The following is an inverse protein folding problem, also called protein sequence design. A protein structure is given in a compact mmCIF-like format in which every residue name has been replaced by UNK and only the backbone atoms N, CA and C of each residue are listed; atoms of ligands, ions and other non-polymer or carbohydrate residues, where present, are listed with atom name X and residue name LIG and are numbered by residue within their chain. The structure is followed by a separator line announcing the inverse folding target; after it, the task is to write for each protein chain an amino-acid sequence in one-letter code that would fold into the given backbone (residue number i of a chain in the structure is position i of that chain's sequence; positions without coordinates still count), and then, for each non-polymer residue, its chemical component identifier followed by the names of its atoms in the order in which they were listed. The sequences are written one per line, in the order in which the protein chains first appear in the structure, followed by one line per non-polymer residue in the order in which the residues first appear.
data_IF_349642070253
#
_entry.id   IF_349642070253
#
_cell.length_a   1.000
_cell.length_b   1.000
_cell.length_c   1.000
_cell.angle_alpha   90.00
_cell.angle_beta   90.00
_cell.angle_gamma   90.00
#
_symmetry.space_group_name_H-M   'P 1'
#
loop_
_entity.id
_entity.type
_entity.pdbx_description
1 polymer ?
#
# COMPACT_ATOMS: atom_id res chain seq x y z
N UNK A 1 -17.36 -0.59 6.05
CA UNK A 1 -17.24 -0.16 4.44
C UNK A 1 -17.48 -1.34 3.26
N UNK A 2 -16.97 -2.25 4.21
CA UNK A 2 -17.43 -3.61 3.40
C UNK A 2 -18.73 -3.93 3.05
N UNK A 3 -19.76 -3.85 4.08
CA UNK A 3 -21.17 -3.77 3.80
C UNK A 3 -21.55 -3.04 2.22
N UNK A 4 -21.09 -2.02 1.99
CA UNK A 4 -21.51 -1.17 0.95
C UNK A 4 -20.81 -1.82 -0.09
N UNK A 5 -19.83 -2.09 -0.06
CA UNK A 5 -18.91 -3.10 -1.26
C UNK A 5 -19.44 -4.38 -1.45
N UNK A 6 -19.88 -5.05 -0.36
CA UNK A 6 -20.63 -6.19 -0.71
C UNK A 6 -22.35 -6.10 -1.37
N UNK A 7 -22.65 -5.27 -0.67
CA UNK A 7 -24.18 -4.72 -1.54
C UNK A 7 -24.16 -4.32 -3.14
N UNK A 8 -23.03 -3.49 -3.20
CA UNK A 8 -22.56 -3.14 -4.68
C UNK A 8 -22.31 -4.66 -5.82
N UNK A 9 -21.16 -4.99 -4.52
CA UNK A 9 -20.87 -6.49 -5.35
C UNK A 9 -22.02 -7.47 -5.77
N UNK A 10 -23.24 -7.41 -5.15
CA UNK A 10 -24.50 -7.83 -5.06
C UNK A 10 -24.98 -7.33 -6.81
N UNK A 11 -24.73 -5.67 -6.00
CA UNK A 11 -25.78 -5.14 -7.84
C UNK A 11 -25.05 -5.47 -9.07
N UNK A 12 -23.93 -5.89 -8.60
CA UNK A 12 -22.68 -5.98 -10.18
C UNK A 12 -22.55 -7.56 -10.48
N UNK A 13 -23.57 -8.31 -9.72
CA UNK A 13 -23.56 -9.83 -10.37
C UNK A 13 -22.78 -10.81 -9.68
N UNK A 14 -22.21 -10.17 -8.24
CA UNK A 14 -21.32 -11.28 -7.75
C UNK A 14 -22.52 -12.08 -6.47
N UNK A 15 -22.74 -13.10 -6.61
CA UNK A 15 -23.22 -14.29 -5.21
C UNK A 15 -22.53 -14.11 -4.06
N UNK A 16 -22.71 -14.51 -2.96
CA UNK A 16 -22.02 -14.79 -1.81
C UNK A 16 -20.61 -16.14 -2.62
N UNK A 17 -19.61 -15.66 -1.48
CA UNK A 17 -18.41 -16.46 -1.66
C UNK A 17 -18.64 -17.83 -0.62
N UNK A 18 -19.82 -18.44 -0.29
CA UNK A 18 -19.95 -19.14 1.07
C UNK A 18 -21.13 -20.17 -0.06
N UNK A 19 -21.16 -19.67 -1.05
CA UNK A 19 -22.59 -20.29 -1.56
C UNK A 19 -22.01 -21.82 -2.32
N UNK A 20 -22.28 -22.41 -3.17
CA UNK A 20 -22.45 -24.21 -3.69
C UNK A 20 -21.47 -23.42 -4.97
N UNK A 21 -21.60 -22.49 -5.71
CA UNK A 21 -20.85 -22.08 -7.17
C UNK A 21 -19.40 -21.37 -6.35
N UNK A 22 -19.16 -20.65 -5.48
CA UNK A 22 -17.89 -20.40 -5.14
C UNK A 22 -17.48 -20.95 -3.56
N UNK A 23 -17.08 -21.98 -3.78
CA UNK A 23 -16.47 -22.77 -2.93
C UNK A 23 -14.60 -22.37 -2.18
N UNK A 24 -14.57 -20.64 -2.52
CA UNK A 24 -13.30 -20.61 -2.34
C UNK A 24 -12.98 -20.39 -1.19
N UNK A 25 -13.57 -20.49 0.19
CA UNK A 25 -13.83 -20.40 1.89
C UNK A 25 -14.06 -19.11 2.18
N UNK A 26 -13.87 -18.93 3.63
CA UNK A 26 -14.73 -17.72 3.95
C UNK A 26 -13.67 -16.68 3.97
N UNK A 27 -14.11 -15.42 4.35
CA UNK A 27 -13.03 -14.11 4.33
C UNK A 27 -13.41 -13.36 3.28
N UNK A 28 -13.60 -13.06 2.60
CA UNK A 28 -13.91 -12.07 1.49
C UNK A 28 -14.94 -11.04 1.53
N UNK A 29 -15.02 -10.07 0.78
CA UNK A 29 -16.29 -8.90 0.72
C UNK A 29 -17.23 -9.67 0.40
N UNK A 30 -17.76 -10.48 -0.33
CA UNK A 30 -19.04 -11.06 -0.98
C UNK A 30 -19.12 -12.33 0.06
N UNK A 31 -18.44 -12.81 1.43
CA UNK A 31 -19.01 -13.76 2.14
C UNK A 31 -19.89 -13.12 3.29
N UNK A 32 -21.33 -14.02 3.47
CA UNK A 32 -21.73 -13.59 4.54
C UNK A 32 -21.44 -13.61 6.01
N UNK A 33 -20.46 -14.00 6.15
CA UNK A 33 -19.76 -13.77 7.55
C UNK A 33 -18.25 -12.65 6.68
N UNK A 34 -17.77 -11.62 7.84
CA UNK A 34 -17.12 -11.04 7.57
C UNK A 34 -15.73 -11.47 8.46
N UNK A 35 -15.06 -11.84 7.75
CA UNK A 35 -13.54 -12.14 8.23
C UNK A 35 -12.16 -11.58 7.12
N UNK A 36 -11.11 -12.22 7.48
CA UNK A 36 -9.31 -11.70 7.54
C UNK A 36 -8.91 -11.06 6.16
N UNK A 37 -10.54 -11.28 4.84
CA UNK A 37 -10.08 -11.25 3.77
C UNK A 37 -10.85 -10.19 3.21
N UNK A 38 -11.85 -9.15 4.23
CA UNK A 38 -12.49 -8.26 4.01
C UNK A 38 -12.07 -7.24 3.04
N UNK A 39 -11.41 -6.96 2.75
CA UNK A 39 -10.75 -5.97 1.95
C UNK A 39 -10.68 -6.21 0.62
N UNK A 40 -10.67 -7.74 0.28
CA UNK A 40 -11.04 -7.73 -0.84
C UNK A 40 -12.28 -8.81 -1.58
N UNK A 41 -12.57 -8.79 -2.88
CA UNK A 41 -13.39 -9.83 -3.78
C UNK A 41 -12.57 -10.54 -3.97
N UNK A 42 -13.20 -12.35 -3.52
CA UNK A 42 -12.52 -13.96 -4.20
C UNK A 42 -12.17 -13.53 -5.94
N UNK A 43 -11.56 -14.29 -6.01
CA UNK A 43 -11.51 -14.71 -7.83
C UNK A 43 -12.54 -15.41 -8.06
N UNK A 44 -13.71 -15.88 -7.63
CA UNK A 44 -15.42 -16.18 -8.21
C UNK A 44 -15.74 -14.83 -8.14
N UNK A 45 -16.14 -14.26 -6.77
CA UNK A 45 -16.35 -12.79 -6.96
C UNK A 45 -15.89 -11.57 -8.43
N UNK A 46 -15.24 -11.72 -8.25
CA UNK A 46 -14.12 -11.10 -9.41
C UNK A 46 -14.49 -11.45 -10.83
N UNK A 47 -14.24 -13.02 -11.17
CA UNK A 47 -15.45 -13.30 -12.50
C UNK A 47 -16.46 -13.56 -12.75
N UNK A 48 -17.87 -12.90 -11.59
CA UNK A 48 -18.77 -13.06 -11.71
C UNK A 48 -19.40 -11.70 -12.30
N UNK A 49 -18.73 -10.80 -11.71
CA UNK A 49 -18.13 -8.91 -11.63
C UNK A 49 -18.07 -8.92 -13.25
N UNK A 50 -16.47 -9.65 -13.57
CA UNK A 50 -16.54 -9.38 -14.67
C UNK A 50 -16.98 -10.00 -16.31
N UNK A 51 -18.30 -11.33 -15.68
CA UNK A 51 -19.15 -11.58 -16.38
C UNK A 51 -20.20 -10.75 -16.85
N UNK A 52 -20.70 -9.87 -15.55
CA UNK A 52 -22.28 -8.93 -15.61
C UNK A 52 -21.42 -8.03 -16.08
N UNK A 53 -20.38 -7.28 -15.65
CA UNK A 53 -19.99 -5.89 -16.95
C UNK A 53 -19.85 -5.76 -18.10
N UNK A 54 -19.60 -6.98 -18.67
CA UNK A 54 -18.86 -7.30 -19.99
C UNK A 54 -20.33 -7.90 -20.81
N UNK A 55 -21.78 -8.23 -20.05
CA UNK A 55 -23.07 -8.29 -20.79
C UNK A 55 -23.91 -7.21 -20.75
N UNK A 56 -24.96 -7.47 -21.89
CA UNK A 56 -25.65 -6.47 -22.02
C UNK A 56 -26.59 -6.25 -20.86
N UNK A 57 -26.63 -6.60 -19.47
CA UNK A 57 -27.40 -6.37 -18.46
C UNK A 57 -26.48 -4.95 -17.46
N UNK A 58 -25.36 -5.11 -17.52
CA UNK A 58 -24.51 -4.14 -17.52
C UNK A 58 -24.29 -2.84 -18.06
N UNK A 59 -24.71 -2.65 -19.44
CA UNK A 59 -25.09 -1.37 -20.52
C UNK A 59 -25.07 0.11 -19.76
N UNK A 60 -25.85 -0.20 -18.78
CA UNK A 60 -25.39 1.37 -18.08
C UNK A 60 -24.51 1.56 -17.46
N UNK A 61 -23.60 1.19 -16.99
CA UNK A 61 -22.23 1.19 -16.90
C UNK A 61 -21.20 1.69 -17.78
N UNK A 62 -21.60 1.52 -18.50
CA UNK A 62 -20.63 2.43 -19.93
C UNK A 62 -20.60 3.32 -20.26
N UNK A 63 -21.62 4.01 -19.60
CA UNK A 63 -21.75 5.72 -20.01
C UNK A 63 -21.13 6.22 -18.54
N UNK A 64 -20.18 7.24 -18.73
CA UNK A 64 -19.28 7.76 -18.35
C UNK A 64 -19.80 9.46 -17.64
N UNK A 65 -21.13 9.55 -18.14
CA UNK A 65 -21.95 11.01 -18.24
C UNK A 65 -22.33 11.13 -16.90
N UNK A 66 -22.11 11.00 -15.82
CA UNK A 66 -22.79 10.69 -14.52
C UNK A 66 -22.15 11.92 -13.90
N UNK A 67 -22.88 12.75 -13.08
CA UNK A 67 -22.45 13.89 -12.83
C UNK A 67 -21.85 13.41 -11.46
N UNK A 68 -20.80 12.98 -11.10
CA UNK A 68 -20.02 12.90 -9.60
C UNK A 68 -20.44 13.99 -9.00
N UNK A 69 -21.51 14.20 -7.64
CA UNK A 69 -21.43 15.07 -6.95
C UNK A 69 -20.49 15.33 -5.43
N UNK A 70 -20.20 13.95 -5.53
CA UNK A 70 -18.75 13.82 -4.37
C UNK A 70 -17.76 13.20 -4.88
N UNK A 71 -16.63 14.36 -4.67
CA UNK A 71 -15.44 13.65 -5.28
C UNK A 71 -14.99 13.16 -4.08
N UNK A 72 -13.59 11.68 -4.41
CA UNK A 72 -13.52 11.43 -3.57
C UNK A 72 -11.72 11.86 -3.98
N UNK A 73 -10.94 12.12 -2.98
CA UNK A 73 -9.81 12.87 -3.05
C UNK A 73 -8.85 12.05 -3.23
N UNK A 74 -7.90 12.10 -4.57
CA UNK A 74 -7.47 11.12 -5.28
C UNK A 74 -6.02 10.22 -3.93
N UNK A 75 -5.68 11.01 -3.40
CA UNK A 75 -4.83 10.76 -2.52
C UNK A 75 -5.50 10.16 -0.94
N UNK A 76 -6.50 10.38 -0.87
CA UNK A 76 -7.32 9.80 0.22
C UNK A 76 -7.44 11.29 1.54
N UNK A 77 -6.65 12.32 0.90
CA UNK A 77 -6.32 12.65 2.05
C UNK A 77 -7.40 13.85 2.50
N UNK A 78 -8.68 13.77 2.07
CA UNK A 78 -9.80 14.27 2.61
C UNK A 78 -10.84 13.83 2.00
N UNK A 79 -12.09 13.52 3.17
CA UNK A 79 -11.76 13.46 4.43
C UNK A 79 -10.76 11.85 5.43
N UNK A 80 -9.85 12.83 5.96
CA UNK A 80 -9.11 11.75 6.74
C UNK A 80 -9.69 11.27 7.43
N UNK A 81 -9.36 9.71 7.61
CA UNK A 81 -9.95 8.77 8.87
C UNK A 81 -9.58 9.24 10.44
N UNK A 82 -9.89 9.19 11.17
CA UNK A 82 -9.79 9.74 12.43
C UNK A 82 -9.03 8.85 13.01
N UNK A 83 -9.27 8.61 14.25
CA UNK A 83 -8.12 7.53 14.89
C UNK A 83 -9.36 6.90 15.66
N UNK A 84 -8.45 5.36 15.74
CA UNK A 84 -9.43 4.45 16.41
C UNK A 84 -10.25 4.52 17.65
N UNK A 85 -9.70 5.54 18.29
CA UNK A 85 -10.49 5.82 19.51
C UNK A 85 -11.79 6.69 18.82
N UNK A 86 -12.03 7.53 17.47
CA UNK A 86 -12.92 8.48 17.89
C UNK A 86 -14.08 7.14 17.14
N UNK A 87 -13.67 6.28 16.30
CA UNK A 87 -14.37 5.61 15.78
C UNK A 87 -15.28 4.76 16.93
N UNK A 88 -14.41 4.49 18.44
CA UNK A 88 -15.60 3.37 18.72
C UNK A 88 -16.11 4.37 19.63
N UNK A 89 -15.89 6.08 19.91
CA UNK A 89 -16.65 6.42 20.51
C UNK A 89 -17.89 6.90 19.44
N UNK A 90 -17.78 6.87 18.64
CA UNK A 90 -18.76 7.03 17.47
C UNK A 90 -19.42 5.79 17.75
N UNK A 91 -19.72 4.69 17.65
CA UNK A 91 -20.18 3.67 17.61
C UNK A 91 -20.75 3.07 18.90
N UNK A 92 -20.00 3.53 20.47
CA UNK A 92 -20.08 2.61 22.01
C UNK A 92 -20.46 4.25 22.78
N UNK A 93 -19.90 5.20 22.03
CA UNK A 93 -20.15 6.40 23.29
C UNK A 93 -19.17 7.15 23.68
N UNK A 94 -19.57 8.25 24.01
CA UNK A 94 -18.30 9.38 24.50
C UNK A 94 -17.04 8.73 25.47
N UNK A 95 -17.26 7.87 26.29
CA UNK A 95 -16.56 7.36 27.52
C UNK A 95 -15.93 5.67 26.78
N UNK A 96 -16.27 5.22 25.42
CA UNK A 96 -15.61 4.26 24.71
C UNK A 96 -13.76 4.46 24.58
N UNK A 97 -12.66 3.48 25.31
CA UNK A 97 -11.59 3.31 24.65
C UNK A 97 -11.17 2.40 23.92
N UNK A 98 -10.38 2.54 23.82
CA UNK A 98 -9.23 1.59 23.10
C UNK A 98 -7.55 1.63 23.85
N UNK A 99 -6.82 0.14 24.08
CA UNK A 99 -5.80 0.12 24.40
C UNK A 99 -4.75 0.59 23.63
N UNK A 100 -3.55 0.08 24.04
CA UNK A 100 -2.80 0.38 23.19
C UNK A 100 -1.97 -1.25 21.45
N UNK A 101 -2.49 -2.47 22.17
CA UNK A 101 -2.79 -3.36 21.20
C UNK A 101 -4.01 -2.96 20.03
N UNK A 102 -4.77 -2.69 20.41
CA UNK A 102 -5.98 -2.47 19.57
C UNK A 102 -5.84 -1.38 18.64
N UNK A 103 -4.61 -0.14 19.08
CA UNK A 103 -4.07 0.43 18.11
C UNK A 103 -3.57 0.66 17.54
N UNK A 104 -2.93 -0.54 17.29
CA UNK A 104 -1.60 -1.55 16.31
C UNK A 104 -2.83 -2.28 15.89
N UNK A 105 -4.03 -2.90 15.93
CA UNK A 105 -4.65 -3.72 15.33
C UNK A 105 -5.49 -2.92 14.10
N UNK A 106 -5.26 -3.30 12.63
CA UNK A 106 -5.98 -2.55 11.44
C UNK A 106 -7.04 -4.10 10.73
N UNK A 107 -6.94 -4.56 11.64
CA UNK A 107 -8.46 -5.88 10.99
C UNK A 107 -9.23 -6.09 12.10
N UNK A 108 -8.99 -5.46 13.23
CA UNK A 108 -10.19 -5.79 14.19
C UNK A 108 -9.83 -4.75 15.17
N UNK A 109 -10.85 -3.99 15.54
CA UNK A 109 -10.86 -2.51 16.22
C UNK A 109 -11.35 -3.27 17.67
N UNK A 110 -10.38 -3.33 18.76
CA UNK A 110 -11.12 -3.48 20.44
C UNK A 110 -11.84 -2.27 20.93
N UNK A 111 -12.91 -2.00 20.96
CA UNK A 111 -13.42 -0.91 21.67
C UNK A 111 -13.99 -1.35 23.19
N UNK A 112 -13.65 -0.87 24.11
CA UNK A 112 -14.12 -1.20 25.51
C UNK A 112 -14.97 -0.24 26.01
N UNK A 113 -16.55 -0.39 26.19
CA UNK A 113 -17.58 0.66 26.71
C UNK A 113 -17.65 0.28 27.74
N UNK A 114 -19.17 1.23 28.50
CA UNK A 114 -19.44 0.90 29.43
C UNK A 114 -20.76 0.02 29.33
N UNK A 115 -21.51 -1.02 30.03
CA UNK A 115 -22.58 -1.61 30.38
C UNK A 115 -23.70 -0.78 31.03
N UNK A 116 -24.94 -1.19 31.09
CA UNK A 116 -25.83 -0.66 31.86
C UNK A 116 -24.58 -0.93 33.58
N UNK A 117 -24.11 -1.99 34.08
CA UNK A 117 -23.41 -2.08 35.11
C UNK A 117 -22.46 -1.39 35.72
N UNK A 118 -22.19 -0.16 34.84
CA UNK A 118 -21.23 1.00 34.73
C UNK A 118 -19.28 0.06 34.63
N UNK A 119 -19.54 -0.89 34.38
CA UNK A 119 -18.26 -2.00 34.10
C UNK A 119 -17.81 -1.94 32.80
N UNK A 120 -16.87 -1.88 32.24
CA UNK A 120 -16.11 -2.02 30.78
C UNK A 120 -16.28 -3.57 29.92
N UNK A 121 -16.93 -3.63 29.23
CA UNK A 121 -17.01 -4.79 28.51
C UNK A 121 -16.16 -4.25 27.40
N UNK A 122 -14.85 -5.46 26.49
CA UNK A 122 -14.44 -5.17 25.37
C UNK A 122 -15.44 -5.49 23.83
N UNK A 123 -15.90 -4.82 23.17
CA UNK A 123 -16.89 -5.11 21.93
C UNK A 123 -15.49 -5.11 20.72
N UNK A 124 -15.86 -5.91 19.77
CA UNK A 124 -15.21 -6.21 18.74
C UNK A 124 -15.32 -5.53 17.74
N UNK A 125 -14.87 -5.11 16.62
CA UNK A 125 -15.23 -4.32 15.76
C UNK A 125 -14.15 -5.12 13.94
N UNK A 126 -14.79 -5.74 13.33
CA UNK A 126 -14.43 -6.72 12.63
C UNK A 126 -13.88 -5.48 11.19
N UNK A 127 -14.43 -4.30 11.26
CA UNK A 127 -14.38 -3.62 9.62
C UNK A 127 -13.61 -2.38 10.36
N UNK A 128 -12.34 -2.27 10.44
CA UNK A 128 -11.25 -1.61 10.84
C UNK A 128 -11.39 -0.18 9.49
N UNK A 129 -11.40 1.23 9.90
CA UNK A 129 -11.62 2.54 8.35
C UNK A 129 -10.25 2.08 7.85
N UNK A 130 -10.39 2.16 6.51
CA UNK A 130 -8.88 2.28 5.29
C UNK A 130 -8.56 3.64 5.95
N UNK A 131 -7.52 4.16 5.96
CA UNK A 131 -6.73 4.99 6.14
C UNK A 131 -6.56 5.73 7.75
N UNK A 132 -7.28 5.12 8.54
CA UNK A 132 -7.77 5.24 10.01
C UNK A 132 -6.19 5.40 10.47
N UNK A 133 -5.65 6.36 11.48
CA UNK A 133 -4.37 6.26 12.48
C UNK A 133 -4.10 5.28 13.34
N UNK A 134 -2.72 4.43 13.32
CA UNK A 134 -2.47 3.08 13.72
C UNK A 134 -1.17 3.79 14.45
N UNK A 135 -0.64 2.60 15.63
CA UNK A 135 0.85 2.86 16.62
C UNK A 135 1.35 1.41 16.10
N UNK A 136 2.65 1.69 15.55
CA UNK A 136 3.30 -0.15 15.13
C UNK A 136 4.45 0.58 16.41
N UNK A 137 5.02 -0.15 16.96
CA UNK A 137 5.88 0.05 17.65
C UNK A 137 6.34 1.24 18.54
N UNK A 138 5.26 2.55 19.32
CA UNK A 138 5.54 3.77 19.25
C UNK A 138 5.62 4.74 17.81
N UNK A 139 5.78 4.17 16.92
CA UNK A 139 5.89 4.89 15.40
C UNK A 139 4.58 5.27 14.76
N UNK A 140 3.90 6.02 14.12
CA UNK A 140 2.68 6.41 14.16
C UNK A 140 2.39 6.04 12.64
N UNK A 141 1.20 5.37 11.85
CA UNK A 141 0.66 4.73 10.90
C UNK A 141 0.07 5.10 10.56
N UNK A 142 -0.86 4.44 9.76
CA UNK A 142 -2.07 4.13 9.35
C UNK A 142 -2.73 3.37 8.81
N UNK A 143 -3.87 2.22 9.02
CA UNK A 143 -4.28 1.16 8.17
C UNK A 143 -4.34 1.20 7.05
N UNK A 144 -4.15 0.58 5.86
CA UNK A 144 -4.38 -0.26 4.93
C UNK A 144 -4.10 -1.76 4.70
N UNK A 145 -5.56 -2.35 4.04
CA UNK A 145 -5.86 -3.82 3.73
C UNK A 145 -5.56 -4.33 5.35
N UNK A 146 -5.69 -4.25 6.66
CA UNK A 146 -5.91 -4.61 7.41
C UNK A 146 -4.58 -4.79 8.57
N UNK A 147 -3.85 -3.62 7.79
CA UNK A 147 -2.48 -3.91 8.62
C UNK A 147 -1.55 -2.27 8.83
N UNK A 148 -1.02 -1.88 9.97
CA UNK A 148 -1.02 -0.88 10.61
C UNK A 148 0.75 -0.55 10.04
N UNK A 149 0.22 0.39 8.47
CA UNK A 149 2.09 0.57 7.89
C UNK A 149 1.74 2.48 8.64
N UNK A 150 3.51 2.29 8.81
CA UNK A 150 3.65 3.30 9.31
C UNK A 150 4.40 4.17 8.31
N UNK A 151 4.45 5.34 8.84
CA UNK A 151 5.35 6.87 7.92
C UNK A 151 6.42 6.80 7.16
N UNK A 152 6.96 7.16 6.98
CA UNK A 152 8.22 6.34 5.74
C UNK A 152 8.64 7.53 4.58
N UNK A 153 9.80 7.49 4.68
CA UNK A 153 10.84 8.32 3.85
C UNK A 153 10.76 8.41 2.23
N UNK A 154 10.15 8.88 0.94
CA UNK A 154 10.48 8.94 -0.33
C UNK A 154 11.94 8.78 -1.19
N UNK A 155 11.85 7.84 -2.18
CA UNK A 155 12.94 8.20 -3.28
C UNK A 155 13.12 9.46 -3.97
N UNK A 156 14.23 10.03 -3.31
CA UNK A 156 13.87 11.18 -4.55
C UNK A 156 14.75 11.38 -5.43
N UNK A 157 15.06 11.61 -6.31
CA UNK A 157 15.85 12.05 -7.59
C UNK A 157 16.61 13.49 -7.42
N UNK A 158 17.99 13.27 -6.68
CA UNK A 158 18.31 14.73 -6.37
C UNK A 158 18.58 15.67 -7.56
N UNK A 159 18.70 15.44 -9.26
CA UNK A 159 18.85 16.45 -10.03
C UNK A 159 17.50 16.85 -10.32
N UNK A 160 16.36 16.36 -10.32
CA UNK A 160 15.03 16.85 -10.48
C UNK A 160 14.20 17.55 -9.18
N UNK A 161 14.73 16.85 -8.07
CA UNK A 161 13.99 17.19 -7.21
C UNK A 161 12.61 15.88 -7.30
N UNK A 162 12.12 15.36 -8.16
CA UNK A 162 11.36 14.37 -8.21
C UNK A 162 11.09 13.26 -7.49
N UNK A 163 10.22 12.74 -7.04
CA UNK A 163 10.06 11.33 -6.09
C UNK A 163 9.34 10.04 -6.96
N UNK A 164 10.04 8.71 -6.75
CA UNK A 164 9.59 7.38 -7.21
C UNK A 164 8.27 7.62 -6.85
N UNK A 165 6.77 6.70 -7.71
CA UNK A 165 5.68 6.53 -7.40
C UNK A 165 5.20 5.40 -8.32
N UNK A 166 4.54 4.18 -7.51
CA UNK A 166 4.12 3.31 -8.66
C UNK A 166 2.83 3.95 -9.31
N UNK A 167 3.28 3.87 -10.86
CA UNK A 167 1.97 3.98 -11.99
C UNK A 167 0.46 3.61 -11.22
N UNK A 168 0.65 2.09 -10.68
CA UNK A 168 -0.59 2.34 -10.38
C UNK A 168 -0.17 1.41 -8.21
N UNK A 169 -1.27 2.12 -8.44
CA UNK A 169 -1.32 2.21 -6.58
C UNK A 169 -1.55 1.15 -5.78
N UNK A 170 -2.71 0.16 -6.70
CA UNK A 170 -3.09 -0.83 -5.80
C UNK A 170 -3.16 -2.29 -6.63
N UNK A 171 -2.32 -2.49 -7.54
CA UNK A 171 -1.71 -3.52 -8.11
C UNK A 171 -0.06 -4.05 -7.61
N UNK A 172 0.08 -5.06 -7.97
CA UNK A 172 1.43 -5.24 -7.12
C UNK A 172 2.62 -5.09 -8.64
N UNK A 173 1.88 -5.11 -9.24
CA UNK A 173 3.15 -5.20 -10.56
C UNK A 173 2.58 -4.02 -11.48
N UNK A 174 3.76 -3.19 -12.19
CA UNK A 174 3.85 -1.71 -12.65
C UNK A 174 4.47 -0.31 -12.83
N UNK A 175 4.68 0.36 -13.84
CA UNK A 175 5.54 0.99 -14.21
C UNK A 175 5.93 1.85 -12.67
N UNK A 176 6.91 2.34 -13.12
CA UNK A 176 7.78 3.52 -11.81
C UNK A 176 7.83 4.60 -12.49
N UNK A 177 7.30 5.57 -12.42
CA UNK A 177 7.41 6.83 -12.38
C UNK A 177 7.92 7.80 -11.58
N UNK A 178 8.71 9.24 -12.01
CA UNK A 178 8.86 10.10 -11.35
C UNK A 178 7.78 10.98 -11.17
N UNK A 179 7.59 11.62 -9.91
CA UNK A 179 6.20 12.46 -9.94
C UNK A 179 6.51 13.83 -8.96
N UNK A 180 6.03 14.44 -8.68
CA UNK A 180 5.94 16.09 -7.65
C UNK A 180 5.77 15.35 -6.54
N UNK A 181 7.18 15.14 -5.78
CA UNK A 181 7.26 14.69 -4.95
C UNK A 181 5.68 15.18 -3.49
N UNK A 182 5.05 14.35 -2.91
CA UNK A 182 3.53 14.82 -2.48
C UNK A 182 4.21 15.57 -1.09
N UNK A 183 3.68 16.66 -0.46
CA UNK A 183 3.56 17.06 0.86
C UNK A 183 3.29 15.64 2.04
N UNK A 184 4.34 15.97 2.95
CA UNK A 184 3.65 15.38 4.11
C UNK A 184 2.90 14.84 4.41
N UNK A 185 2.00 15.81 3.79
CA UNK A 185 0.54 15.20 4.58
C UNK A 185 -0.08 14.53 3.38
N UNK A 186 -0.06 14.31 2.33
CA UNK A 186 -0.46 13.43 1.12
C UNK A 186 0.14 12.54 0.99
N UNK A 187 1.51 11.98 1.57
CA UNK A 187 2.31 10.40 1.70
C UNK A 187 1.82 10.01 2.61
N UNK A 188 1.62 8.55 1.45
CA UNK A 188 0.27 7.30 1.92
C UNK A 188 1.42 5.98 1.63
N UNK A 189 1.41 4.97 2.43
CA UNK A 189 2.28 3.59 2.39
C UNK A 189 1.48 3.33 1.07
N UNK A 190 1.22 3.58 -0.01
CA UNK A 190 1.35 3.53 -1.25
C UNK A 190 1.62 4.16 -2.31
N UNK A 191 2.71 4.80 -1.66
CA UNK A 191 3.43 5.67 -2.39
C UNK A 191 4.84 5.21 -2.15
N UNK A 192 5.42 4.02 -1.17
CA UNK A 192 6.23 3.70 -0.97
C UNK A 192 6.82 2.52 -1.77
N UNK A 193 7.72 1.22 -1.88
CA UNK A 193 8.23 0.27 -1.83
C UNK A 193 9.13 -0.44 -1.17
N UNK A 194 9.86 -1.41 -1.28
CA UNK A 194 10.45 -2.31 -0.41
C UNK A 194 11.64 -2.45 -2.27
N UNK A 195 12.72 -2.57 -0.96
CA UNK A 195 14.01 -3.04 -1.68
C UNK A 195 14.44 -3.84 -1.05
N UNK A 196 15.18 -4.98 -1.93
CA UNK A 196 15.81 -5.74 -1.28
C UNK A 196 17.67 -5.68 -1.11
N UNK A 197 18.16 -5.12 -0.31
CA UNK A 197 19.52 -4.74 -0.32
C UNK A 197 20.17 -5.74 0.10
N UNK A 198 21.47 -6.06 -0.81
CA UNK A 198 22.57 -6.68 -0.96
C UNK A 198 23.80 -6.31 0.02
N UNK A 199 23.97 -5.23 0.52
CA UNK A 199 25.38 -4.51 1.18
C UNK A 199 25.64 -5.45 2.81
N UNK A 200 24.85 -6.74 3.08
CA UNK A 200 25.55 -7.06 4.32
C UNK A 200 25.72 -8.49 4.41
N UNK A 201 26.83 -8.91 3.79
CA UNK A 201 27.42 -10.53 4.02
C UNK A 201 27.43 -11.49 4.72
N UNK A 202 26.78 -10.75 6.07
CA UNK A 202 26.65 -11.92 7.58
C UNK A 202 25.03 -11.76 7.98
N UNK A 203 24.37 -11.00 7.33
CA UNK A 203 22.82 -10.88 7.90
C UNK A 203 21.54 -10.95 6.84
N UNK A 204 21.94 -11.34 5.39
CA UNK A 204 20.89 -12.10 4.81
C UNK A 204 20.56 -10.51 4.04
N UNK A 205 19.20 -10.37 3.00
CA UNK A 205 18.42 -9.58 2.62
C UNK A 205 18.04 -8.50 3.66
N UNK A 206 18.32 -7.31 3.93
CA UNK A 206 17.77 -6.13 4.26
C UNK A 206 16.82 -5.49 3.34
N UNK A 207 15.68 -5.59 3.82
CA UNK A 207 14.84 -4.91 2.92
C UNK A 207 14.94 -3.93 3.36
N UNK A 208 15.26 -2.62 2.65
CA UNK A 208 14.97 -1.12 2.58
C UNK A 208 13.96 -0.54 2.18
N UNK A 209 12.75 -1.30 2.76
CA UNK A 209 11.19 -0.17 2.73
C UNK A 209 11.62 0.98 2.72
N UNK A 210 11.30 1.52 1.79
CA UNK A 210 10.65 3.07 2.53
C UNK A 210 9.48 2.82 3.67
N UNK A 211 10.14 2.92 5.22
CA UNK A 211 10.38 1.31 5.74
C UNK A 211 9.19 0.44 5.94
N UNK A 212 8.99 -0.57 6.82
CA UNK A 212 9.49 -1.07 7.83
C UNK A 212 10.39 -2.85 7.47
N UNK A 213 11.20 -2.58 8.23
CA UNK A 213 11.31 -4.29 9.31
C UNK A 213 10.60 -4.22 10.56
N UNK A 214 10.06 -5.85 10.55
CA UNK A 214 10.45 -6.32 12.19
C UNK A 214 10.27 -7.82 11.58
N UNK A 215 10.96 -8.86 12.32
CA UNK A 215 11.49 -9.97 12.47
C UNK A 215 10.83 -11.18 11.95
N UNK A 216 9.31 -10.72 12.07
CA UNK A 216 8.13 -11.93 11.74
C UNK A 216 6.75 -11.56 10.83
N UNK A 217 7.39 -10.73 9.86
CA UNK A 217 6.14 -10.03 8.93
C UNK A 217 6.27 -10.52 7.60
N UNK A 218 5.33 -11.28 7.12
CA UNK A 218 5.40 -11.87 6.02
C UNK A 218 4.65 -10.89 4.72
N UNK A 219 4.35 -9.57 5.17
CA UNK A 219 3.16 -8.90 4.40
C UNK A 219 3.25 -7.35 4.29
N UNK A 220 3.68 -6.46 4.40
CA UNK A 220 3.21 -5.01 4.19
C UNK A 220 4.59 -4.08 3.29
N UNK A 221 4.41 -4.55 2.19
CA UNK A 221 5.12 -3.85 0.39
C UNK A 221 5.14 -4.51 -0.46
N UNK A 222 3.43 -4.94 -0.82
CA UNK A 222 4.32 -6.21 -1.99
C UNK A 222 4.72 -5.66 -3.19
N UNK A 223 5.99 -4.79 -3.52
CA UNK A 223 6.27 -3.53 -4.76
C UNK A 223 7.43 -4.09 -4.35
N UNK A 224 8.61 -4.79 -4.82
CA UNK A 224 9.89 -4.76 -4.76
C UNK A 224 9.86 -4.54 -5.74
N UNK A 225 11.14 -3.39 -6.38
CA UNK A 225 11.52 -2.91 -7.19
C UNK A 225 11.99 -3.91 -8.03
N UNK A 226 11.81 -4.14 -9.50
CA UNK A 226 12.28 -5.19 -10.80
C UNK A 226 12.54 -4.75 -11.58
N UNK A 227 14.31 -4.82 -12.51
CA UNK A 227 14.24 -4.63 -14.06
C UNK A 227 14.73 -5.38 -14.61
N UNK A 228 14.58 -5.41 -15.93
CA UNK A 228 15.16 -6.37 -16.66
C UNK A 228 16.71 -5.93 -17.16
N UNK A 229 17.55 -6.82 -18.07
CA UNK A 229 18.40 -7.14 -18.42
C UNK A 229 19.41 -6.42 -19.24
N UNK A 230 18.63 -5.62 -19.67
CA UNK A 230 19.09 -4.85 -21.08
C UNK A 230 19.11 -2.94 -20.70
N UNK A 231 20.54 -2.39 -20.94
CA UNK A 231 20.04 -1.14 -20.67
C UNK A 231 19.13 -0.59 -21.45
N UNK A 232 18.24 0.45 -20.76
CA UNK A 232 17.32 1.14 -21.30
C UNK A 232 16.05 0.25 -20.86
N UNK A 233 16.30 -0.96 -20.03
CA UNK A 233 15.06 -1.94 -19.64
C UNK A 233 14.63 -0.78 -18.43
N UNK A 234 13.13 -0.33 -18.41
CA UNK A 234 12.36 0.14 -17.44
C UNK A 234 12.10 -0.60 -15.96
N UNK A 235 12.04 0.52 -14.94
CA UNK A 235 11.99 0.39 -13.80
C UNK A 235 10.30 -0.11 -13.24
N UNK A 236 10.19 -1.47 -12.85
CA UNK A 236 8.80 -1.48 -12.30
C UNK A 236 8.76 -1.98 -11.13
N UNK A 237 7.30 -2.51 -10.62
CA UNK A 237 7.55 -3.11 -9.39
C UNK A 237 6.55 -4.18 -9.66
N UNK A 238 6.99 -4.96 -8.85
CA UNK A 238 6.54 -6.66 -8.77
C UNK A 238 6.00 -7.16 -7.69
N UNK A 239 5.12 -8.16 -6.85
CA UNK A 239 5.46 -9.19 -5.92
C UNK A 239 6.56 -9.32 -5.12
N UNK A 240 7.44 -9.45 -4.35
CA UNK A 240 8.50 -9.39 -2.95
C UNK A 240 8.44 -10.79 -3.67
N UNK A 241 9.78 -11.20 -3.25
CA UNK A 241 10.25 -12.75 -3.48
C UNK A 241 11.62 -12.38 -3.49
N UNK A 242 12.10 -13.04 -2.20
CA UNK A 242 13.40 -12.83 -1.65
C UNK A 242 14.25 -13.69 -2.57
N UNK A 243 13.72 -14.89 -2.98
CA UNK A 243 14.55 -15.82 -3.78
C UNK A 243 14.62 -15.35 -5.16
N UNK A 244 14.65 -13.99 -5.50
CA UNK A 244 14.28 -13.46 -7.08
C UNK A 244 15.20 -12.05 -6.93
N UNK A 245 16.58 -12.79 -7.51
CA UNK A 245 17.60 -11.73 -7.44
C UNK A 245 17.68 -10.43 -7.90
N UNK A 246 16.61 -10.53 -9.30
CA UNK A 246 16.35 -9.40 -9.97
C UNK A 246 15.63 -8.12 -9.29
N UNK A 247 15.00 -8.83 -8.21
CA UNK A 247 14.40 -7.86 -7.62
C UNK A 247 15.72 -7.03 -6.03
N UNK A 248 17.02 -7.12 -6.32
CA UNK A 248 17.82 -6.60 -5.38
C UNK A 248 18.30 -5.93 -5.76
N UNK A 249 19.22 -4.68 -5.03
CA UNK A 249 19.58 -3.41 -5.58
C UNK A 249 20.49 -3.12 -3.78
N UNK A 250 21.26 -2.07 -4.32
CA UNK A 250 22.46 -1.83 -3.84
C UNK A 250 22.81 -0.01 -3.09
N UNK A 251 22.53 0.31 -2.12
CA UNK A 251 22.74 1.59 -1.68
C UNK A 251 24.07 2.00 -1.74
N UNK A 252 24.59 2.29 -2.96
CA UNK A 252 26.44 2.71 -3.14
C UNK A 252 26.35 3.75 -2.48
N UNK A 253 26.87 4.77 -1.40
CA UNK A 253 26.86 6.48 -0.91
C UNK A 253 27.82 6.87 -1.71
N UNK A 254 27.85 8.19 -2.30
CA UNK A 254 28.07 8.89 -3.68
C UNK A 254 29.45 9.70 -2.47
N UNK A 255 29.43 9.90 -1.55
CA UNK A 255 30.52 10.02 -0.64
C UNK A 255 30.12 9.31 0.41
N UNK A 256 31.54 8.61 1.43
CA UNK A 256 31.49 9.15 2.89
C UNK A 256 30.70 9.73 3.79
N UNK A 257 29.96 9.23 4.63
CA UNK A 257 28.67 9.85 4.80
C UNK A 257 27.62 10.64 4.14
N UNK A 258 26.93 10.92 3.10
CA UNK A 258 26.17 11.50 2.35
C UNK A 258 24.71 10.60 2.39
N UNK A 259 23.39 11.56 2.93
CA UNK A 259 22.50 10.86 2.66
C UNK A 259 21.62 10.60 1.37
N UNK A 260 23.14 10.79 0.17
CA UNK A 260 22.86 10.49 -1.20
C UNK A 260 23.66 9.44 -1.30
N UNK A 261 23.07 8.46 -2.32
CA UNK A 261 23.35 6.97 -2.93
C UNK A 261 22.90 7.06 -4.26
N UNK A 262 24.10 6.01 -4.86
CA UNK A 262 23.50 5.40 -6.47
C UNK A 262 22.66 4.14 -5.98
N UNK A 263 21.73 3.95 -6.60
CA UNK A 263 20.87 3.18 -6.44
C UNK A 263 21.07 1.69 -7.50
N UNK A 264 21.97 0.60 -7.09
CA UNK A 264 22.70 -0.22 -8.20
C UNK A 264 21.64 -1.41 -7.96
N UNK A 265 21.71 -2.04 -8.88
CA UNK A 265 20.83 -3.06 -9.44
C UNK A 265 21.75 -4.20 -9.13
N UNK A 266 21.50 -5.27 -8.00
CA UNK A 266 22.30 -6.44 -7.46
C UNK A 266 22.80 -7.16 -8.76
N UNK A 267 21.97 -8.02 -9.67
CA UNK A 267 22.03 -8.49 -10.64
C UNK A 267 22.92 -7.99 -11.56
N UNK A 268 22.93 -7.09 -12.33
CA UNK A 268 23.41 -6.60 -13.45
C UNK A 268 24.34 -5.26 -12.95
N UNK A 269 24.56 -4.80 -11.85
CA UNK A 269 25.46 -3.81 -11.41
C UNK A 269 25.22 -2.47 -12.41
N UNK A 270 24.13 -2.34 -12.88
CA UNK A 270 23.63 -1.21 -13.57
C UNK A 270 23.12 -0.12 -12.32
N UNK A 271 22.76 1.34 -13.10
CA UNK A 271 22.38 2.27 -11.96
C UNK A 271 20.51 2.86 -12.20
N UNK A 272 20.12 3.24 -11.50
CA UNK A 272 18.34 4.02 -11.83
C UNK A 272 18.78 5.01 -12.52
N UNK A 273 18.67 5.36 -13.72
CA UNK A 273 18.28 6.50 -14.24
C UNK A 273 17.02 7.00 -14.83
N UNK A 274 15.98 8.02 -14.41
CA UNK A 274 14.83 9.06 -14.93
C UNK A 274 15.45 9.00 -16.50
N UNK A 275 14.35 8.92 -17.74
CA UNK A 275 14.85 9.10 -19.12
C UNK A 275 14.08 10.65 -19.47
N UNK A 276 13.60 11.06 -18.12
CA UNK A 276 13.54 12.96 -17.97
C UNK A 276 13.51 13.31 -17.09
N UNK A 277 13.64 14.64 -16.24
CA UNK A 277 13.72 15.37 -15.14
C UNK A 277 11.91 15.79 -15.25
N UNK A 278 11.35 15.18 -16.10
CA UNK A 278 9.83 15.55 -15.73
C UNK A 278 9.01 14.65 -15.19
N UNK A 279 7.59 15.32 -14.65
CA UNK A 279 6.86 14.28 -14.03
C UNK A 279 6.36 13.25 -14.89
N UNK A 280 6.09 12.32 -14.56
CA UNK A 280 5.95 10.95 -15.49
C UNK A 280 6.65 10.26 -16.07
N UNK A 281 8.47 10.91 -16.00
CA UNK A 281 9.29 10.14 -16.51
C UNK A 281 9.05 8.68 -15.97
N UNK A 282 9.29 7.91 -16.73
CA UNK A 282 9.64 6.58 -16.42
C UNK A 282 10.79 6.42 -15.91
N UNK A 283 11.72 5.61 -15.08
CA UNK A 283 13.17 5.46 -14.71
C UNK A 283 13.55 4.02 -15.40
N UNK A 284 14.84 3.76 -15.59
CA UNK A 284 15.68 3.24 -16.55
C UNK A 284 16.48 2.65 -15.48
N UNK A 285 17.55 1.34 -16.23
CA UNK A 285 18.69 0.97 -16.32
C UNK A 285 19.66 1.55 -16.88
N UNK A 286 20.57 1.99 -16.24
CA UNK A 286 21.56 2.49 -17.28
C UNK A 286 23.37 2.35 -16.37
N UNK A 287 23.82 1.92 -17.51
CA UNK A 287 25.50 1.97 -17.06
C UNK A 287 26.14 2.72 -15.90
N UNK A 288 26.20 2.40 -14.62
CA UNK A 288 26.49 3.16 -13.92
C UNK A 288 28.09 4.25 -14.39
N UNK A 289 27.41 4.92 -13.90
CA UNK A 289 28.72 7.01 -14.16
C UNK A 289 28.78 7.58 -12.48
N UNK A 290 29.46 7.69 -12.34
CA UNK A 290 29.67 9.08 -11.76
C UNK A 290 28.46 10.27 -12.05
N UNK A 291 27.54 10.52 -13.23
CA UNK A 291 27.08 11.36 -13.00
C UNK A 291 26.04 11.67 -12.38
N UNK A 292 25.29 13.09 -11.29
CA UNK A 292 24.32 13.25 -10.54
C UNK A 292 23.34 13.33 -11.18
N UNK A 293 23.15 12.76 -12.19
CA UNK A 293 21.42 12.13 -12.98
C UNK A 293 21.60 10.62 -12.21
N UNK A 294 22.17 10.21 -11.52
CA UNK A 294 22.01 8.72 -10.80
C UNK A 294 22.11 8.69 -9.65
N UNK A 295 21.99 10.12 -9.30
CA UNK A 295 22.24 10.53 -7.67
C UNK A 295 20.44 10.50 -6.78
N UNK A 296 20.35 9.39 -5.90
CA UNK A 296 19.14 9.52 -5.29
C UNK A 296 19.12 9.54 -3.65
N UNK A 297 18.12 10.18 -2.93
CA UNK A 297 18.62 10.34 -1.35
C UNK A 297 16.63 9.91 -0.76
N UNK A 298 16.50 9.76 0.52
CA UNK A 298 15.74 9.72 1.28
C UNK A 298 15.14 10.81 1.29
N UNK A 299 13.84 11.13 1.05
CA UNK A 299 13.30 12.33 1.12
C UNK A 299 12.18 12.41 2.70
N UNK A 300 12.25 13.22 3.46
CA UNK A 300 11.59 13.10 4.10
C UNK A 300 9.90 14.32 4.09
N UNK A 301 9.11 13.87 3.21
CA UNK A 301 7.87 14.85 3.32
C UNK A 301 7.83 16.48 3.66
N UNK A 302 8.04 17.83 3.11
CA UNK A 302 7.69 18.66 3.79
C UNK A 302 6.35 18.66 3.89
#
# INVERSE_FOLDING_TARGET
MAVAAHEIGHSVGAEHDDEEYCNLGPGFIMDSTTQNNFFFFSECSNKMISEFVNSNNASCLRETNAKVRTSIDEYFSKPKAGSMLEVCKMRYGPEAKIDKAGQANCTILNCQSLNDDDEYVTNFLIETVENIKCIRDDVPGRCFRGECRVNSNLLQHVSSGMCLKPKTQFGTSGEVLLVTCPSARQVTPLDTFEILNTDDDEAGLQLLASPYLDDENKESGDKCLWIGDKEGDSLWTDECDTDNDWQTWKLEPVEASSEKFYFVHGQTGKCLKPVSESSESLVQAVKCTGDNNLVWRWFKGQ
#
